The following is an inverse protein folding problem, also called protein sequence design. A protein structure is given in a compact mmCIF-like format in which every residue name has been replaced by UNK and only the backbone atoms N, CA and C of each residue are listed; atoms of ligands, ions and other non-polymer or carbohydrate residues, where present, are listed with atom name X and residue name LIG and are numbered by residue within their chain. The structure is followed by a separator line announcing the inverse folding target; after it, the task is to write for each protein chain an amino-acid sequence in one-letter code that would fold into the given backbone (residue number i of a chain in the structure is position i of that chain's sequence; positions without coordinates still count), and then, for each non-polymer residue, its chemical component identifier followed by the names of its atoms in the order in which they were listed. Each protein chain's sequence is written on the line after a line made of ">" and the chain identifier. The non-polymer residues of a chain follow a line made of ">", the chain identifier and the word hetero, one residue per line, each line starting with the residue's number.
data_IF_897326248361
#
_entry.id   IF_897326248361
#
_cell.length_a   1.000
_cell.length_b   1.000
_cell.length_c   1.000
_cell.angle_alpha   90.00
_cell.angle_beta   90.00
_cell.angle_gamma   90.00
#
_symmetry.space_group_name_H-M   'P 1'
#
loop_
_entity.id
_entity.type
_entity.pdbx_description
1 polymer ?
#
# COMPACT_ATOMS: atom_id res chain seq x y z
N UNK A 1 -78.51 51.69 21.19
CA UNK A 1 -78.22 50.09 21.54
C UNK A 1 -77.96 49.18 20.07
N UNK A 2 -76.37 49.51 20.35
CA UNK A 2 -75.63 48.82 19.00
C UNK A 2 -75.14 47.49 19.17
N UNK A 3 -75.32 46.32 19.06
CA UNK A 3 -74.84 45.25 19.06
C UNK A 3 -73.56 44.85 18.14
N UNK A 4 -72.49 44.56 19.33
CA UNK A 4 -71.53 44.29 18.54
C UNK A 4 -71.01 42.73 17.89
N UNK A 5 -70.80 42.37 16.95
CA UNK A 5 -70.77 41.24 16.49
C UNK A 5 -69.30 40.92 16.76
N UNK A 6 -68.44 39.39 17.03
CA UNK A 6 -67.85 38.91 17.66
C UNK A 6 -66.76 38.67 15.99
N UNK A 7 -65.87 39.61 16.28
CA UNK A 7 -64.86 38.88 15.55
C UNK A 7 -64.32 37.59 15.46
N UNK A 8 -63.97 36.83 14.58
CA UNK A 8 -63.43 35.52 14.52
C UNK A 8 -61.82 36.00 14.14
N UNK A 9 -61.23 35.75 15.36
CA UNK A 9 -59.49 35.64 14.77
C UNK A 9 -59.44 34.07 14.41
N UNK A 10 -59.21 34.00 13.06
CA UNK A 10 -58.41 33.12 11.93
C UNK A 10 -57.03 32.50 12.36
N UNK A 11 -56.73 31.66 13.27
CA UNK A 11 -55.34 31.21 13.69
C UNK A 11 -54.85 30.51 12.65
N UNK A 12 -53.99 31.12 11.84
CA UNK A 12 -53.62 29.99 10.86
C UNK A 12 -51.87 29.29 11.61
N UNK A 13 -52.15 28.33 11.38
CA UNK A 13 -50.91 27.21 12.38
C UNK A 13 -50.16 27.10 11.22
N UNK A 14 -49.89 27.73 10.93
CA UNK A 14 -48.29 27.52 10.10
C UNK A 14 -47.51 26.08 10.39
N UNK A 15 -48.14 24.84 9.27
CA UNK A 15 -47.62 23.34 9.72
C UNK A 15 -45.95 23.61 9.22
N UNK A 16 -45.46 23.77 10.18
CA UNK A 16 -43.67 23.71 9.42
C UNK A 16 -43.34 21.72 9.36
N UNK A 17 -43.36 21.62 7.81
CA UNK A 17 -42.97 20.36 7.25
C UNK A 17 -41.75 19.92 7.54
N UNK A 18 -41.46 19.38 8.64
CA UNK A 18 -39.95 19.23 8.55
C UNK A 18 -39.09 18.57 6.76
N UNK A 19 -38.29 19.43 6.28
CA UNK A 19 -37.46 18.93 5.18
C UNK A 19 -36.65 17.54 5.09
N UNK A 20 -37.11 16.49 5.29
CA UNK A 20 -36.06 15.55 5.72
C UNK A 20 -35.23 15.49 4.44
N UNK A 21 -34.45 15.87 4.91
CA UNK A 21 -32.98 16.04 4.46
C UNK A 21 -32.57 14.52 3.55
N UNK A 22 -33.22 14.23 2.18
CA UNK A 22 -32.71 13.28 1.42
C UNK A 22 -31.12 12.98 1.73
N UNK A 23 -30.67 11.68 1.54
CA UNK A 23 -29.26 11.32 1.42
C UNK A 23 -29.14 11.09 0.01
N UNK A 24 -27.91 11.51 -0.18
CA UNK A 24 -27.21 11.72 -1.67
C UNK A 24 -27.25 10.29 -2.13
N UNK A 25 -27.62 10.83 -3.65
CA UNK A 25 -27.50 9.12 -4.50
C UNK A 25 -26.12 9.17 -4.30
N UNK A 26 -25.50 7.91 -4.95
CA UNK A 26 -24.38 7.11 -5.58
C UNK A 26 -23.68 8.79 -7.00
N UNK A 27 -24.84 8.43 -7.37
CA UNK A 27 -24.11 9.38 -8.93
C UNK A 27 -24.08 11.12 -8.40
N UNK A 28 -25.11 11.57 -7.24
CA UNK A 28 -24.77 13.46 -6.63
C UNK A 28 -23.51 12.98 -5.97
N UNK A 29 -23.03 11.84 -5.16
CA UNK A 29 -21.76 11.70 -4.25
C UNK A 29 -20.77 12.22 -5.57
N UNK A 30 -20.78 11.55 -6.21
CA UNK A 30 -19.77 11.22 -7.89
C UNK A 30 -19.51 12.50 -8.35
N UNK A 31 -20.50 13.22 -8.92
CA UNK A 31 -21.03 14.84 -9.59
C UNK A 31 -20.26 15.70 -8.40
N UNK A 32 -20.35 15.45 -7.38
CA UNK A 32 -19.97 16.67 -6.40
C UNK A 32 -18.18 16.54 -6.20
N UNK A 33 -18.23 15.08 -5.77
CA UNK A 33 -16.45 14.65 -5.22
C UNK A 33 -15.73 14.63 -6.30
N UNK A 34 -16.17 14.31 -7.21
CA UNK A 34 -14.95 14.10 -8.40
C UNK A 34 -14.36 15.35 -8.88
N UNK A 35 -15.39 16.73 -8.73
CA UNK A 35 -14.67 17.81 -8.91
C UNK A 35 -13.67 18.18 -8.55
N UNK A 36 -13.15 17.64 -7.22
CA UNK A 36 -12.05 17.92 -6.27
C UNK A 36 -10.91 16.66 -6.41
N UNK A 37 -10.90 15.93 -7.20
CA UNK A 37 -10.26 14.66 -7.84
C UNK A 37 -9.63 15.15 -9.02
N UNK A 38 -7.94 14.81 -8.67
CA UNK A 38 -7.04 15.05 -10.18
C UNK A 38 -5.52 13.93 -10.14
N UNK A 39 -5.57 13.62 -10.99
CA UNK A 39 -4.72 12.51 -11.38
C UNK A 39 -3.51 13.43 -11.41
N UNK A 40 -1.94 12.27 -10.79
CA UNK A 40 -0.89 12.93 -10.52
C UNK A 40 0.26 11.88 -11.07
N UNK A 41 1.23 12.66 -12.19
CA UNK A 41 2.70 11.54 -12.61
C UNK A 41 3.61 12.01 -12.44
N UNK A 42 4.49 11.15 -11.23
CA UNK A 42 5.66 11.32 -11.42
C UNK A 42 6.46 10.99 -12.32
N UNK A 43 7.38 12.18 -13.08
CA UNK A 43 8.72 11.50 -13.64
C UNK A 43 10.07 11.75 -13.33
N UNK A 44 10.97 10.65 -14.00
CA UNK A 44 12.00 10.88 -13.24
C UNK A 44 12.78 12.41 -14.78
N UNK A 45 13.80 12.69 -14.70
CA UNK A 45 14.93 13.29 -15.05
C UNK A 45 14.89 13.21 -16.07
N UNK A 46 14.51 12.08 -17.32
CA UNK A 46 14.25 12.01 -18.47
C UNK A 46 13.21 12.21 -19.07
N UNK A 47 11.73 12.40 -18.57
CA UNK A 47 10.66 12.64 -18.68
C UNK A 47 10.00 11.47 -18.71
N UNK A 48 10.19 10.50 -18.03
CA UNK A 48 9.52 8.95 -17.56
C UNK A 48 8.76 8.94 -16.79
N UNK A 49 7.41 8.31 -16.93
CA UNK A 49 6.09 8.08 -15.78
C UNK A 49 6.94 7.02 -15.04
N UNK A 50 7.67 7.16 -13.43
CA UNK A 50 8.11 6.59 -13.13
C UNK A 50 6.79 5.85 -11.75
N UNK A 51 6.06 7.14 -11.75
CA UNK A 51 4.65 6.64 -10.76
C UNK A 51 3.36 7.35 -11.22
N UNK A 52 2.83 6.95 -10.87
CA UNK A 52 1.32 7.40 -11.08
C UNK A 52 0.39 7.21 -10.06
N UNK A 53 -0.92 8.15 -9.81
CA UNK A 53 -2.03 7.54 -9.02
C UNK A 53 -2.88 9.38 -8.36
N UNK A 54 -3.47 9.34 -7.73
CA UNK A 54 -4.65 10.37 -7.70
C UNK A 54 -4.60 11.39 -6.51
N UNK A 55 -4.96 12.53 -6.66
CA UNK A 55 -4.66 12.96 -5.52
C UNK A 55 -6.02 14.51 -5.35
N UNK A 56 -6.46 14.82 -4.17
CA UNK A 56 -7.61 15.30 -4.02
C UNK A 56 -7.21 16.98 -3.86
N UNK A 57 -8.14 17.74 -4.31
CA UNK A 57 -7.90 19.33 -3.75
C UNK A 57 -8.33 19.47 -2.48
N UNK A 58 -7.94 19.71 -1.29
CA UNK A 58 -7.67 20.34 -0.12
C UNK A 58 -7.70 21.40 0.56
N UNK A 59 -6.37 22.25 -0.27
CA UNK A 59 -6.48 23.82 0.08
C UNK A 59 -6.60 24.67 -1.12
N UNK A 60 -6.17 25.69 -1.26
CA UNK A 60 -5.58 26.85 -2.66
C UNK A 60 -5.14 26.34 -2.91
N UNK A 61 -4.30 25.80 -4.11
CA UNK A 61 -3.35 25.11 -5.27
C UNK A 61 -3.02 24.44 -4.17
N UNK A 62 -3.36 23.45 -3.38
CA UNK A 62 -3.08 22.54 -2.65
C UNK A 62 -3.58 21.29 -2.88
N UNK A 63 -3.32 19.66 -3.35
CA UNK A 63 -3.46 19.02 -3.80
C UNK A 63 -2.54 17.73 -2.70
N UNK A 64 -3.62 16.65 -2.08
CA UNK A 64 -3.36 16.13 -0.86
C UNK A 64 -3.14 14.52 -1.51
N UNK A 65 -2.33 13.85 -1.13
CA UNK A 65 -2.11 12.77 -2.01
C UNK A 65 -1.10 11.83 -1.25
N UNK A 66 -1.11 10.38 -1.41
CA UNK A 66 -0.28 9.64 -1.06
C UNK A 66 1.57 10.07 -1.03
N UNK A 67 2.10 9.74 -0.36
CA UNK A 67 3.94 10.15 -0.64
C UNK A 67 4.07 8.97 -1.98
N UNK A 68 3.97 7.78 -1.55
CA UNK A 68 4.51 6.88 -2.96
C UNK A 68 3.70 7.10 -4.14
N UNK A 69 3.49 7.84 -4.04
CA UNK A 69 2.74 8.87 -5.42
C UNK A 69 3.59 9.65 -6.27
N UNK A 70 4.21 10.25 -5.45
CA UNK A 70 5.38 11.34 -5.72
C UNK A 70 6.90 11.19 -5.49
N UNK A 71 7.29 9.60 -4.81
CA UNK A 71 8.03 9.40 -4.75
C UNK A 71 9.41 9.59 -5.70
N UNK A 72 10.86 9.81 -5.96
CA UNK A 72 11.21 9.71 -6.84
C UNK A 72 10.88 10.60 -7.87
N UNK A 73 10.07 11.40 -8.08
CA UNK A 73 9.90 12.48 -9.06
C UNK A 73 11.09 13.31 -8.81
N UNK A 74 11.40 13.46 -10.49
CA UNK A 74 12.34 14.83 -10.54
C UNK A 74 11.14 16.04 -11.02
N UNK A 75 9.77 15.54 -11.73
CA UNK A 75 9.00 16.77 -11.86
C UNK A 75 7.91 16.06 -11.66
N UNK A 76 6.75 16.67 -11.08
CA UNK A 76 5.41 16.37 -10.91
C UNK A 76 4.19 16.67 -12.29
N UNK A 77 3.60 16.32 -12.73
CA UNK A 77 2.37 17.28 -13.25
C UNK A 77 1.45 16.83 -12.81
N UNK A 78 -0.02 17.66 -12.25
CA UNK A 78 -1.53 17.50 -12.32
C UNK A 78 -2.32 17.70 -13.47
N UNK A 79 -2.80 16.17 -13.60
CA UNK A 79 -4.14 16.66 -14.51
C UNK A 79 -5.65 16.83 -13.70
N UNK A 80 -6.13 17.50 -14.02
CA UNK A 80 -7.33 17.92 -13.91
C UNK A 80 -7.93 18.48 -15.02
N UNK A 81 -9.11 17.88 -15.37
CA UNK A 81 -10.16 18.13 -16.75
C UNK A 81 -9.48 18.23 -18.23
N UNK A 82 -8.67 17.35 -18.40
CA UNK A 82 -7.88 17.33 -19.45
C UNK A 82 -6.78 18.60 -19.86
N UNK A 83 -6.79 19.49 -18.50
CA UNK A 83 -5.22 20.44 -18.57
C UNK A 83 -4.01 19.57 -17.72
N UNK A 84 -3.04 19.97 -17.64
CA UNK A 84 -1.68 19.64 -17.33
C UNK A 84 -1.32 20.82 -16.50
N UNK A 85 -0.68 20.59 -15.20
CA UNK A 85 -0.54 21.57 -14.75
C UNK A 85 0.81 21.32 -13.63
N UNK A 86 2.25 21.62 -13.69
CA UNK A 86 3.07 21.85 -12.95
C UNK A 86 3.19 21.62 -11.21
N UNK A 87 3.54 20.82 -10.36
CA UNK A 87 3.41 20.94 -9.60
C UNK A 87 4.82 20.31 -8.49
N UNK A 88 4.99 21.32 -7.50
CA UNK A 88 5.74 20.90 -6.57
C UNK A 88 5.15 20.44 -5.06
N UNK A 89 6.43 19.25 -4.30
CA UNK A 89 6.33 18.94 -2.83
C UNK A 89 6.14 20.67 -2.02
N UNK A 90 4.91 20.17 -1.38
CA UNK A 90 4.76 20.88 -0.15
C UNK A 90 4.64 20.59 1.59
N UNK A 91 4.48 20.18 1.38
CA UNK A 91 4.39 19.35 2.54
C UNK A 91 4.47 17.64 2.88
N UNK A 92 5.16 16.88 4.18
CA UNK A 92 5.21 15.25 3.82
C UNK A 92 5.28 15.10 5.32
N UNK A 93 4.07 13.77 5.69
CA UNK A 93 4.45 12.64 6.54
C UNK A 93 4.90 11.87 5.87
N UNK A 94 5.68 11.50 5.93
CA UNK A 94 6.12 10.25 5.43
C UNK A 94 6.06 8.73 6.02
N UNK A 95 5.94 9.03 7.50
CA UNK A 95 5.79 7.89 8.46
C UNK A 95 3.85 7.66 7.93
N UNK A 96 3.26 8.32 7.89
CA UNK A 96 1.96 8.06 7.57
C UNK A 96 1.36 7.90 5.82
N UNK A 97 2.69 8.14 5.25
CA UNK A 97 2.34 7.87 3.81
C UNK A 97 1.68 9.23 3.15
N UNK A 98 1.34 10.63 3.55
CA UNK A 98 0.54 11.41 3.44
C UNK A 98 1.27 12.98 3.00
N UNK A 99 1.27 13.04 2.25
CA UNK A 99 2.00 14.27 1.03
C UNK A 99 1.27 14.96 0.71
N UNK A 100 1.47 16.51 0.47
CA UNK A 100 0.87 17.96 -0.45
C UNK A 100 1.83 18.06 -1.40
N UNK A 101 1.21 18.76 -2.27
CA UNK A 101 1.91 19.12 -3.51
C UNK A 101 0.72 20.66 -3.23
N UNK A 102 1.85 20.84 -4.01
CA UNK A 102 1.80 22.86 -4.27
C UNK A 102 1.30 22.86 -6.27
N UNK A 103 0.47 23.03 -6.60
CA UNK A 103 -0.54 23.08 -7.86
C UNK A 103 -0.59 24.30 -8.27
N UNK A 104 0.35 25.29 -8.77
CA UNK A 104 -0.14 26.89 -9.20
C UNK A 104 -1.07 26.70 -10.34
N UNK A 105 -2.18 27.78 -9.87
CA UNK A 105 -3.01 28.22 -11.29
C UNK A 105 -3.95 27.26 -10.92
N UNK A 106 -4.06 26.13 -10.43
CA UNK A 106 -5.13 25.04 -10.53
C UNK A 106 -6.16 26.03 -9.84
N UNK A 107 -7.48 25.59 -10.70
CA UNK A 107 -8.78 26.36 -10.26
C UNK A 107 -9.96 24.92 -10.35
N UNK A 108 -9.57 24.07 -9.20
CA UNK A 108 -10.05 23.20 -9.08
C UNK A 108 -10.98 23.23 -7.42
N UNK A 109 -12.47 22.87 -7.11
CA UNK A 109 -13.18 23.04 -5.88
C UNK A 109 -12.48 22.35 -4.96
N UNK A 110 -11.74 22.74 -3.38
CA UNK A 110 -11.81 21.70 -3.22
C UNK A 110 -12.95 20.96 -2.35
N UNK A 111 -12.19 19.49 -1.95
CA UNK A 111 -13.39 18.96 -1.14
C UNK A 111 -13.85 19.40 0.31
N UNK A 112 -14.90 19.36 0.31
CA UNK A 112 -14.76 19.47 2.21
C UNK A 112 -14.36 18.32 2.59
N UNK A 113 -14.15 18.52 3.76
CA UNK A 113 -12.95 17.50 4.97
C UNK A 113 -14.53 17.47 6.07
N UNK A 114 -14.51 15.96 6.13
CA UNK A 114 -15.58 15.37 7.46
C UNK A 114 -13.93 15.03 8.58
N UNK A 115 -13.80 15.16 9.25
CA UNK A 115 -12.35 14.96 10.73
C UNK A 115 -13.00 14.56 11.97
N UNK A 116 -14.74 14.44 11.54
CA UNK A 116 -15.60 13.29 12.89
C UNK A 116 -14.63 12.20 12.80
N UNK A 117 -15.26 11.51 13.58
CA UNK A 117 -14.72 10.30 14.38
C UNK A 117 -15.74 9.57 13.24
N UNK A 118 -15.09 8.47 11.91
CA UNK A 118 -15.54 7.52 11.97
C UNK A 118 -16.16 6.21 12.40
N UNK A 119 -16.87 5.54 11.84
CA UNK A 119 -17.66 3.79 12.89
C UNK A 119 -17.58 2.86 11.61
N UNK A 120 -17.29 1.79 12.20
CA UNK A 120 -17.47 0.56 11.76
C UNK A 120 -18.88 0.54 10.72
N UNK A 121 -19.89 -0.07 9.65
CA UNK A 121 -20.53 -0.13 9.30
C UNK A 121 -20.72 1.40 8.69
N UNK A 122 -20.48 2.35 8.66
CA UNK A 122 -20.39 3.09 7.45
C UNK A 122 -20.43 3.55 6.32
N UNK A 123 -21.00 3.99 5.51
CA UNK A 123 -21.24 3.57 4.19
C UNK A 123 -20.20 4.73 3.80
N UNK A 124 -19.50 3.97 2.48
CA UNK A 124 -18.64 5.30 2.34
C UNK A 124 -18.42 5.10 1.06
N UNK A 125 -17.75 5.90 -0.19
CA UNK A 125 -17.24 6.08 -1.63
C UNK A 125 -16.00 5.80 -1.75
N UNK A 126 -15.16 5.35 -2.57
CA UNK A 126 -13.78 5.73 -2.68
C UNK A 126 -13.78 6.25 -4.20
N UNK A 127 -13.24 7.19 -3.86
CA UNK A 127 -13.23 7.55 -5.86
C UNK A 127 -11.68 8.38 -6.14
N UNK A 128 -11.24 7.23 -7.32
CA UNK A 128 -10.12 7.72 -7.65
C UNK A 128 -9.88 7.24 -9.21
N UNK A 129 -8.47 7.53 -10.42
CA UNK A 129 -8.18 7.14 -11.71
C UNK A 129 -7.30 5.91 -11.68
N UNK A 130 -8.40 4.70 -11.29
CA UNK A 130 -7.08 3.34 -11.64
C UNK A 130 -6.65 3.59 -13.16
N UNK A 131 -5.19 3.20 -13.33
CA UNK A 131 -4.13 2.99 -14.18
C UNK A 131 -4.40 4.63 -14.88
N UNK A 132 -4.62 5.57 -14.61
CA UNK A 132 -5.05 7.02 -15.19
C UNK A 132 -5.72 6.87 -16.43
N UNK A 133 -6.95 6.24 -15.78
CA UNK A 133 -7.96 6.21 -16.30
C UNK A 133 -9.13 7.00 -15.94
N UNK A 134 -10.55 6.97 -16.67
CA UNK A 134 -11.80 8.02 -16.42
C UNK A 134 -11.63 7.79 -14.74
N UNK A 135 -12.15 8.62 -13.66
CA UNK A 135 -12.29 8.49 -12.34
C UNK A 135 -13.27 7.46 -12.62
N UNK A 136 -13.55 6.47 -11.47
CA UNK A 136 -14.26 5.73 -11.11
C UNK A 136 -14.57 5.73 -9.54
N UNK A 137 -15.90 5.09 -9.41
CA UNK A 137 -16.67 5.66 -8.03
C UNK A 137 -17.10 3.99 -7.87
N UNK A 138 -16.28 3.37 -6.30
CA UNK A 138 -16.69 2.10 -5.84
C UNK A 138 -17.65 2.61 -4.19
N UNK A 139 -18.43 1.91 -3.95
CA UNK A 139 -19.55 2.03 -2.82
C UNK A 139 -18.94 0.62 -1.66
N UNK A 140 -18.96 1.10 -0.47
CA UNK A 140 -18.93 0.12 0.35
C UNK A 140 -18.71 0.17 1.89
N UNK A 141 -18.55 -0.11 2.45
CA UNK A 141 -18.29 0.33 4.36
C UNK A 141 -17.34 0.54 4.75
N UNK A 142 -16.63 0.73 5.83
CA UNK A 142 -15.41 0.94 6.65
C UNK A 142 -16.02 -0.59 7.73
N UNK A 143 -15.07 -1.48 7.13
CA UNK A 143 -14.83 -2.69 7.49
C UNK A 143 -14.30 -2.96 8.95
N UNK A 144 -13.39 -1.81 9.19
CA UNK A 144 -12.68 -1.74 10.49
C UNK A 144 -11.70 -0.31 10.78
N UNK A 145 -11.28 0.09 11.86
CA UNK A 145 -10.39 0.77 12.09
C UNK A 145 -9.03 -0.12 12.68
N UNK A 146 -8.44 -0.05 12.11
CA UNK A 146 -6.92 -0.90 12.12
C UNK A 146 -5.55 0.44 12.84
N UNK A 147 -4.95 -0.29 14.05
CA UNK A 147 -3.91 0.50 14.52
C UNK A 147 -2.29 0.25 14.09
N UNK A 148 -2.57 0.78 13.42
CA UNK A 148 -0.39 0.59 13.40
C UNK A 148 0.43 1.91 13.74
N UNK A 149 1.22 1.59 14.46
CA UNK A 149 2.24 2.35 15.21
C UNK A 149 1.62 3.72 15.80
N UNK A 150 0.28 3.56 16.88
CA UNK A 150 -0.03 4.22 17.22
C UNK A 150 -1.51 5.30 16.28
N UNK A 151 -1.43 4.78 15.20
CA UNK A 151 -2.04 5.40 13.94
C UNK A 151 -3.00 4.72 13.67
N UNK A 152 -4.66 5.21 13.33
CA UNK A 152 -5.54 4.95 13.16
C UNK A 152 -6.06 4.59 11.84
N UNK A 153 -5.73 3.68 11.07
CA UNK A 153 -6.24 3.66 9.60
C UNK A 153 -7.59 3.26 9.47
N UNK A 154 -8.30 3.82 8.50
CA UNK A 154 -9.66 2.96 8.20
C UNK A 154 -9.74 2.32 7.05
N UNK A 155 -9.91 0.80 7.16
CA UNK A 155 -9.79 -0.03 6.26
C UNK A 155 -11.30 -0.43 5.98
N UNK A 156 -11.74 0.06 4.53
CA UNK A 156 -12.92 -0.20 3.95
C UNK A 156 -13.09 -1.51 2.93
N UNK A 157 -14.07 -1.94 2.14
CA UNK A 157 -14.61 -2.93 1.44
C UNK A 157 -14.80 -2.55 0.27
N UNK A 158 -14.62 -1.20 -0.02
CA UNK A 158 -14.78 -0.12 -1.17
C UNK A 158 -13.76 -0.75 -1.51
N UNK A 159 -13.85 -1.06 -3.29
CA UNK A 159 -12.25 -1.69 -3.94
C UNK A 159 -11.58 -0.37 -4.37
N UNK A 160 -9.96 -0.33 -4.19
CA UNK A 160 -9.39 0.20 -4.31
C UNK A 160 -8.22 -0.38 -5.28
N UNK A 161 -8.19 0.06 -6.30
CA UNK A 161 -7.68 -0.39 -7.67
C UNK A 161 -5.79 0.49 -7.50
N UNK A 162 -4.93 -0.76 -8.42
CA UNK A 162 -3.84 0.09 -8.79
C UNK A 162 -3.61 1.45 -9.38
N UNK A 163 -3.10 2.80 -8.91
CA UNK A 163 -3.44 4.11 -9.47
C UNK A 163 -4.47 5.20 -9.15
N UNK A 164 -5.36 4.07 -7.68
CA UNK A 164 -6.15 5.14 -7.05
C UNK A 164 -5.60 5.35 -6.16
N UNK A 165 -4.45 4.81 -5.50
CA UNK A 165 -4.16 5.43 -4.42
C UNK A 165 -3.34 7.04 -4.44
N UNK A 166 -4.15 7.67 -3.45
CA UNK A 166 -3.83 9.19 -3.60
C UNK A 166 -5.69 9.76 -3.71
N UNK A 167 -6.32 9.21 -4.00
CA UNK A 167 -7.70 9.57 -4.52
C UNK A 167 -8.06 10.15 -3.24
N UNK A 168 -9.78 10.00 -3.16
CA UNK A 168 -10.49 9.83 -1.92
C UNK A 168 -11.23 9.06 -1.58
N UNK A 169 -11.51 9.08 -0.10
CA UNK A 169 -12.72 8.30 0.41
C UNK A 169 -13.88 8.92 1.38
N UNK A 170 -15.34 8.86 0.69
CA UNK A 170 -16.14 10.10 1.31
C UNK A 170 -17.27 9.13 1.85
N UNK A 171 -17.72 10.51 2.59
CA UNK A 171 -19.50 10.38 3.44
C UNK A 171 -20.27 10.08 2.05
N UNK A 172 -21.18 9.64 3.07
CA UNK A 172 -23.10 9.44 2.39
C UNK A 172 -23.37 11.23 2.17
N UNK A 173 -22.59 12.36 2.16
CA UNK A 173 -22.74 13.36 2.21
C UNK A 173 -22.18 14.29 1.14
N UNK A 174 -20.72 13.17 0.75
CA UNK A 174 -19.76 13.67 -0.61
C UNK A 174 -18.61 14.63 0.58
N UNK A 175 -18.39 14.54 1.74
CA UNK A 175 -17.64 15.05 2.33
C UNK A 175 -16.34 13.83 2.80
N UNK A 176 -15.01 14.47 2.18
CA UNK A 176 -14.02 13.40 2.69
C UNK A 176 -13.20 13.32 3.73
N UNK A 177 -13.24 12.13 4.12
CA UNK A 177 -13.10 11.29 5.22
C UNK A 177 -11.83 10.79 5.43
N UNK A 178 -11.22 10.58 4.40
CA UNK A 178 -9.61 9.86 3.86
C UNK A 178 -9.18 10.21 2.56
N UNK A 179 -7.81 9.75 2.54
CA UNK A 179 -7.16 9.52 1.42
C UNK A 179 -6.78 8.30 1.12
N UNK A 180 -7.27 7.85 -0.17
CA UNK A 180 -7.34 6.27 -0.36
C UNK A 180 -5.91 5.79 -0.75
N UNK A 181 -5.46 4.71 -0.26
CA UNK A 181 -4.23 3.68 0.35
C UNK A 181 -4.85 2.34 -0.08
N UNK A 182 -3.94 1.25 -0.84
CA UNK A 182 -3.85 -0.10 -0.23
C UNK A 182 -2.73 -0.33 -0.12
N UNK A 183 -3.20 -1.61 0.72
CA UNK A 183 -2.44 -2.62 1.28
C UNK A 183 -2.34 -3.76 0.51
N UNK A 184 -1.45 -4.63 0.74
CA UNK A 184 -1.15 -5.65 0.07
C UNK A 184 -0.95 -6.98 1.10
N UNK A 185 -1.67 -7.65 1.39
CA UNK A 185 -2.18 -8.32 2.68
C UNK A 185 -2.74 -9.70 2.05
N UNK A 186 -2.22 -10.84 3.48
CA UNK A 186 -2.92 -12.60 2.90
C UNK A 186 -3.79 -12.38 1.80
N UNK A 187 -2.84 -12.89 0.73
CA UNK A 187 -3.91 -12.90 -0.73
C UNK A 187 -5.00 -12.73 -0.97
N UNK A 188 -5.43 -11.32 -0.40
CA UNK A 188 -6.01 -10.10 -0.78
C UNK A 188 -5.58 -9.12 -0.71
N UNK A 189 -5.97 -7.53 -1.17
CA UNK A 189 -5.28 -6.76 -1.89
C UNK A 189 -6.62 -5.74 -0.63
N UNK A 190 -6.21 -5.21 0.63
CA UNK A 190 -7.20 -4.53 1.40
C UNK A 190 -6.98 -3.38 1.50
N UNK A 191 -8.19 -2.84 1.54
CA UNK A 191 -8.71 -1.25 1.01
C UNK A 191 -8.01 -0.39 2.44
N UNK A 192 -7.38 0.65 2.25
CA UNK A 192 -6.96 1.24 2.94
C UNK A 192 -7.60 3.26 3.01
N UNK A 193 -7.51 3.81 4.15
CA UNK A 193 -7.59 5.04 3.57
C UNK A 193 -7.11 5.84 4.80
N UNK A 194 -6.03 6.92 4.22
CA UNK A 194 -5.54 7.56 5.46
C UNK A 194 -7.03 8.99 6.25
N UNK A 195 -6.88 8.76 7.46
CA UNK A 195 -8.31 9.76 8.05
C UNK A 195 -7.77 11.12 7.60
N UNK A 196 -9.01 11.63 7.26
CA UNK A 196 -8.78 13.29 6.76
C UNK A 196 -8.18 14.23 7.57
N UNK A 197 -8.25 13.93 9.16
CA UNK A 197 -8.08 14.24 10.28
C UNK A 197 -6.37 14.49 10.59
N UNK A 198 -5.77 14.00 9.71
CA UNK A 198 -4.10 14.01 9.29
C UNK A 198 -3.81 15.35 8.22
N UNK A 199 -4.84 15.18 7.35
CA UNK A 199 -4.80 16.52 6.34
C UNK A 199 -4.36 18.00 7.08
N UNK A 200 -5.26 17.87 7.98
CA UNK A 200 -5.33 19.12 9.02
C UNK A 200 -3.99 19.27 9.93
N UNK A 201 -3.87 17.44 10.35
CA UNK A 201 -2.41 18.29 11.27
C UNK A 201 -1.34 18.40 10.15
N UNK A 202 -1.17 17.76 9.15
CA UNK A 202 -0.01 17.88 7.95
C UNK A 202 0.20 19.83 7.58
N UNK A 203 -0.94 20.08 7.64
CA UNK A 203 -0.80 21.85 7.13
C UNK A 203 -0.48 22.62 8.71
N UNK A 204 -0.74 22.12 10.11
CA UNK A 204 -0.54 22.79 10.94
C UNK A 204 0.80 22.53 11.45
N UNK A 205 1.20 21.18 11.07
CA UNK A 205 2.98 20.99 11.34
C UNK A 205 3.83 20.35 10.48
N UNK A 206 3.27 20.58 9.31
CA UNK A 206 4.17 20.08 7.76
C UNK A 206 5.37 21.12 7.77
N UNK A 207 6.29 20.91 8.09
CA UNK A 207 7.83 21.39 7.48
C UNK A 207 7.59 20.66 5.99
N UNK A 208 7.35 21.73 5.08
CA UNK A 208 8.46 21.20 3.68
C UNK A 208 9.69 20.59 3.76
N UNK A 209 9.87 19.42 3.68
CA UNK A 209 10.94 19.17 3.21
C UNK A 209 10.81 19.08 1.26
N UNK A 210 11.29 20.50 1.28
CA UNK A 210 11.67 20.59 -0.23
C UNK A 210 12.90 20.30 -0.65
N UNK A 211 13.19 19.24 -1.72
CA UNK A 211 14.06 18.74 -1.89
C UNK A 211 13.97 17.64 -2.99
N UNK A 212 14.34 17.04 -4.37
CA UNK A 212 14.60 15.94 -4.48
C UNK A 212 15.69 15.76 -3.72
N UNK A 213 15.63 14.75 -2.80
CA UNK A 213 16.46 13.29 -2.52
C UNK A 213 15.64 12.42 -2.88
N UNK A 214 16.32 11.64 -4.00
CA UNK A 214 15.76 10.03 -4.43
C UNK A 214 15.53 9.45 -3.19
N UNK A 215 14.05 8.36 -3.50
CA UNK A 215 13.84 7.39 -2.54
C UNK A 215 14.91 6.54 -2.66
N UNK A 216 16.53 6.97 -2.81
CA UNK A 216 17.27 5.71 -2.76
C UNK A 216 16.73 4.08 -2.24
N UNK A 217 16.88 3.51 -3.33
CA UNK A 217 17.17 1.89 -2.74
C UNK A 217 17.47 1.73 -1.03
N UNK A 218 18.89 2.43 -0.93
CA UNK A 218 19.59 2.68 0.16
C UNK A 218 18.63 3.53 1.12
N UNK A 219 18.18 4.19 1.38
CA UNK A 219 17.01 5.06 2.35
C UNK A 219 16.64 3.84 2.76
N UNK A 220 15.69 2.64 2.08
CA UNK A 220 14.75 2.38 2.44
C UNK A 220 15.47 0.78 3.31
N UNK A 221 16.77 0.69 2.50
CA UNK A 221 17.71 -0.17 3.07
C UNK A 221 18.01 -0.33 4.48
N UNK A 222 18.25 1.44 4.63
CA UNK A 222 18.99 1.76 6.47
C UNK A 222 17.79 2.28 6.39
N UNK A 223 16.80 2.48 6.55
CA UNK A 223 15.48 2.47 7.64
C UNK A 223 14.69 0.70 8.23
N UNK A 224 14.94 0.11 7.39
CA UNK A 224 14.62 -1.35 7.08
C UNK A 224 15.70 -2.16 7.99
N UNK A 225 17.20 -1.49 8.04
CA UNK A 225 18.18 -1.97 8.64
C UNK A 225 17.95 -1.77 9.80
N UNK A 226 17.65 -0.74 10.04
CA UNK A 226 17.99 0.41 11.52
C UNK A 226 16.59 -0.42 12.96
N UNK A 227 15.10 -0.77 11.93
CA UNK A 227 14.53 -1.59 12.78
C UNK A 227 14.59 -2.82 12.67
N UNK A 228 15.47 -3.75 11.86
CA UNK A 228 15.88 -4.75 11.76
C UNK A 228 17.01 -4.84 13.15
N UNK A 229 17.90 -4.28 13.16
CA UNK A 229 19.01 -3.90 14.34
C UNK A 229 18.43 -3.88 15.55
N UNK A 230 17.32 -2.92 15.84
CA UNK A 230 16.30 -2.96 17.22
C UNK A 230 15.30 -3.99 17.42
N UNK A 231 15.46 -5.36 16.58
CA UNK A 231 14.38 -6.01 16.15
C UNK A 231 13.21 -5.60 16.48
N UNK A 232 12.46 -4.68 15.59
CA UNK A 232 11.35 -4.21 15.74
C UNK A 232 10.83 -4.83 14.05
N UNK A 233 10.24 -6.15 14.66
CA UNK A 233 9.78 -6.59 13.80
C UNK A 233 8.45 -5.91 12.55
N UNK A 234 7.61 -5.58 13.81
CA UNK A 234 6.20 -4.58 13.21
C UNK A 234 6.81 -3.42 12.21
N UNK A 235 7.99 -2.53 12.41
CA UNK A 235 7.86 -1.83 12.03
C UNK A 235 9.14 -2.23 10.78
N UNK A 236 9.21 -2.96 10.86
CA UNK A 236 10.58 -3.67 9.85
C UNK A 236 9.47 -4.29 8.71
N UNK A 237 8.42 -4.75 8.69
CA UNK A 237 6.85 -5.42 7.79
C UNK A 237 6.59 -4.06 7.18
N UNK A 238 6.12 -3.05 8.44
CA UNK A 238 5.49 -1.65 7.62
C UNK A 238 6.45 -1.01 6.85
N UNK A 239 7.90 -1.01 6.80
CA UNK A 239 8.91 -0.26 6.09
C UNK A 239 9.03 -1.06 4.99
N UNK A 240 9.24 -2.42 4.53
CA UNK A 240 9.45 -3.13 3.80
C UNK A 240 7.82 -3.06 2.74
N UNK A 241 6.61 -3.03 3.23
CA UNK A 241 5.75 -2.92 2.34
C UNK A 241 5.42 -1.40 1.95
N UNK A 242 5.71 -0.12 2.68
CA UNK A 242 5.68 0.82 2.21
C UNK A 242 6.69 1.31 1.07
N UNK A 243 7.59 0.25 1.32
CA UNK A 243 9.01 0.17 -0.24
C UNK A 243 8.41 -0.40 -1.26
N UNK A 244 7.74 -1.89 -1.15
CA UNK A 244 6.85 -2.19 -2.13
C UNK A 244 6.00 -1.30 -2.98
N UNK A 245 5.13 -0.40 -2.00
CA UNK A 245 4.16 0.45 -2.76
C UNK A 245 4.91 1.58 -3.14
N UNK A 246 5.94 2.55 -2.90
CA UNK A 246 6.82 3.15 -3.89
C UNK A 246 7.40 2.19 -4.93
N UNK A 247 7.83 1.16 -5.14
CA UNK A 247 8.42 0.93 -6.20
C UNK A 247 8.92 -0.27 -6.01
N UNK A 248 6.83 -0.61 -6.96
CA UNK A 248 6.11 -2.27 -7.15
C UNK A 248 6.83 -3.14 -7.90
N UNK A 249 7.56 -2.30 -8.64
CA UNK A 249 8.89 -3.18 -9.64
C UNK A 249 9.97 -3.57 -9.44
N UNK A 250 10.21 -2.79 -8.04
CA UNK A 250 11.54 -3.27 -7.20
C UNK A 250 11.73 -4.66 -6.60
N UNK A 251 12.43 -5.73 -7.65
CA UNK A 251 12.43 -6.96 -7.22
C UNK A 251 13.09 -6.93 -5.84
N UNK A 252 14.21 -5.91 -5.58
CA UNK A 252 14.86 -6.22 -3.86
C UNK A 252 13.62 -5.83 -2.81
N UNK A 253 12.85 -4.97 -3.16
CA UNK A 253 12.08 -4.31 -2.28
C UNK A 253 10.73 -5.29 -2.01
N UNK A 254 10.36 -6.08 -2.57
CA UNK A 254 9.88 -7.59 -2.85
C UNK A 254 10.17 -8.18 -2.09
N UNK A 255 11.48 -8.50 -2.23
CA UNK A 255 12.08 -9.43 -1.12
C UNK A 255 12.53 -9.10 -0.05
N UNK A 256 12.93 -8.24 0.45
CA UNK A 256 12.86 -7.74 1.79
C UNK A 256 11.55 -7.42 2.84
N UNK A 257 10.56 -7.78 2.18
CA UNK A 257 8.99 -8.06 2.41
C UNK A 257 8.71 -9.27 2.83
N UNK A 258 9.27 -10.31 1.90
CA UNK A 258 9.69 -11.71 2.36
C UNK A 258 10.18 -11.92 3.26
N UNK A 259 11.28 -11.72 3.09
CA UNK A 259 12.62 -11.42 4.59
C UNK A 259 11.96 -11.22 6.16
N UNK A 260 11.14 -9.98 6.16
CA UNK A 260 10.40 -9.06 6.52
C UNK A 260 9.10 -10.52 7.30
N UNK A 261 8.26 -10.93 6.66
CA UNK A 261 7.69 -11.76 7.01
C UNK A 261 8.27 -13.42 7.19
N UNK A 262 8.58 -14.12 6.73
CA UNK A 262 9.78 -15.09 7.12
C UNK A 262 10.26 -14.57 8.77
N UNK A 263 10.95 -13.63 8.92
CA UNK A 263 11.28 -13.42 10.20
C UNK A 263 10.48 -13.28 11.31
N UNK A 264 9.23 -12.50 10.72
CA UNK A 264 8.03 -12.80 11.67
C UNK A 264 7.36 -14.62 12.02
N UNK A 265 7.67 -15.25 11.68
CA UNK A 265 7.01 -16.57 11.23
C UNK A 265 5.69 -16.62 10.68
N UNK A 266 5.60 -15.67 9.66
CA UNK A 266 4.86 -15.61 8.75
C UNK A 266 5.03 -16.30 7.34
N UNK A 267 5.16 -17.73 7.21
CA UNK A 267 6.03 -18.10 5.62
C UNK A 267 5.01 -17.77 4.79
N UNK A 268 3.77 -18.46 4.67
CA UNK A 268 2.67 -17.98 3.75
C UNK A 268 2.38 -16.46 3.42
N UNK A 269 3.21 -15.74 4.12
CA UNK A 269 3.28 -14.16 3.56
C UNK A 269 4.35 -14.21 2.63
N UNK A 270 5.23 -14.79 3.34
CA UNK A 270 6.52 -14.45 2.44
C UNK A 270 6.72 -14.98 1.32
N UNK A 271 6.10 -16.29 0.64
CA UNK A 271 5.75 -16.80 -0.60
C UNK A 271 5.25 -15.83 -1.64
N UNK A 272 4.17 -15.12 -1.71
CA UNK A 272 3.74 -14.49 -2.79
C UNK A 272 4.58 -12.99 -2.89
N UNK A 273 5.07 -12.91 -1.68
CA UNK A 273 6.30 -11.48 -2.14
C UNK A 273 7.78 -12.32 -2.71
N UNK A 274 8.41 -13.16 -2.16
CA UNK A 274 8.98 -13.75 -2.84
C UNK A 274 8.97 -13.94 -4.59
N UNK A 275 7.85 -14.75 -4.70
CA UNK A 275 7.25 -15.17 -6.16
C UNK A 275 7.26 -13.60 -6.79
N UNK A 276 6.73 -12.67 -6.37
CA UNK A 276 7.18 -11.43 -7.27
C UNK A 276 8.58 -10.75 -7.31
N UNK A 277 9.04 -11.06 -6.76
CA UNK A 277 10.67 -10.47 -6.33
C UNK A 277 11.52 -11.55 -7.42
N UNK A 278 11.20 -12.64 -7.46
CA UNK A 278 11.47 -13.55 -8.66
C UNK A 278 10.89 -13.22 -10.14
N UNK A 279 9.81 -12.62 -10.26
CA UNK A 279 9.27 -12.74 -11.18
C UNK A 279 9.89 -11.03 -11.84
N UNK A 280 10.17 -9.80 -10.94
CA UNK A 280 10.73 -8.73 -11.27
C UNK A 280 12.61 -8.72 -11.21
N UNK A 281 13.27 -10.38 -10.98
CA UNK A 281 14.64 -10.28 -11.19
C UNK A 281 14.81 -12.05 -11.06
N UNK A 282 14.52 -12.49 -11.97
CA UNK A 282 14.51 -13.91 -12.31
C UNK A 282 16.14 -14.47 -12.15
N UNK A 283 17.05 -13.68 -11.95
CA UNK A 283 18.74 -13.54 -11.57
C UNK A 283 18.69 -13.94 -10.17
N UNK A 284 17.46 -13.30 -9.01
CA UNK A 284 18.18 -13.28 -8.07
C UNK A 284 18.21 -14.59 -7.21
N UNK A 285 19.19 -14.58 -6.79
CA UNK A 285 19.80 -15.88 -6.09
C UNK A 285 19.29 -16.03 -4.81
N UNK A 286 18.74 -14.88 -3.94
CA UNK A 286 18.44 -14.87 -2.50
C UNK A 286 16.87 -15.09 -2.37
N UNK A 287 16.77 -14.32 -3.62
CA UNK A 287 14.99 -14.67 -3.86
C UNK A 287 14.63 -15.58 -4.29
N UNK A 288 15.28 -16.48 -4.83
CA UNK A 288 14.91 -18.22 -5.32
C UNK A 288 15.07 -18.99 -4.01
N UNK A 289 16.09 -18.75 -3.53
CA UNK A 289 16.87 -19.20 -2.29
C UNK A 289 16.16 -19.46 -1.36
N UNK A 290 15.23 -18.32 -0.55
CA UNK A 290 14.20 -17.57 0.33
C UNK A 290 12.84 -18.42 -0.25
N UNK A 291 12.81 -18.03 -1.33
CA UNK A 291 11.32 -19.01 -1.91
C UNK A 291 11.34 -20.26 -1.33
N UNK A 292 12.20 -21.14 -1.78
CA UNK A 292 12.48 -22.62 -1.70
C UNK A 292 12.73 -22.78 -0.32
N UNK A 293 13.55 -22.03 0.88
CA UNK A 293 13.42 -22.60 1.71
C UNK A 293 12.17 -21.88 2.64
N UNK A 294 11.45 -21.12 2.26
CA UNK A 294 10.16 -21.31 2.89
C UNK A 294 9.22 -22.03 2.36
N UNK A 295 8.88 -22.68 1.34
CA UNK A 295 8.74 -23.60 0.71
C UNK A 295 8.80 -25.15 1.43
N UNK A 296 9.92 -25.43 1.75
CA UNK A 296 10.66 -26.67 2.53
C UNK A 296 9.87 -26.11 3.95
N UNK A 297 10.14 -25.06 4.93
CA UNK A 297 9.75 -25.11 5.93
C UNK A 297 8.26 -25.28 5.94
N UNK A 298 7.09 -25.12 5.12
CA UNK A 298 6.19 -25.89 4.80
C UNK A 298 6.17 -27.12 4.10
N UNK A 299 6.82 -27.83 4.21
CA UNK A 299 6.75 -29.07 4.10
C UNK A 299 6.36 -29.12 2.40
N UNK A 300 6.57 -28.02 1.31
CA UNK A 300 5.95 -28.14 -0.38
C UNK A 300 7.01 -28.29 -0.51
N UNK A 301 7.72 -30.21 -0.71
CA UNK A 301 8.77 -30.41 -1.15
C UNK A 301 9.02 -30.24 -2.57
N UNK A 302 8.40 -30.59 -3.36
CA UNK A 302 8.25 -30.05 -5.10
C UNK A 302 8.56 -28.32 -5.14
N UNK A 303 7.96 -28.03 -4.60
CA UNK A 303 7.91 -26.29 -5.43
C UNK A 303 9.49 -25.78 -4.08
N UNK A 304 9.80 -26.44 -3.18
CA UNK A 304 11.10 -25.74 -2.47
C UNK A 304 12.45 -26.41 -3.80
N UNK A 305 12.20 -28.06 -4.37
CA UNK A 305 12.78 -28.10 -4.83
C UNK A 305 13.25 -27.35 -5.94
N UNK A 306 11.87 -27.02 -6.99
CA UNK A 306 11.87 -26.32 -8.31
C UNK A 306 13.04 -24.82 -7.79
N UNK A 307 12.15 -24.16 -6.62
CA UNK A 307 12.79 -22.65 -6.38
C UNK A 307 14.40 -22.99 -6.29
N UNK A 308 14.71 -24.09 -5.17
CA UNK A 308 16.32 -24.27 -4.70
C UNK A 308 17.30 -24.56 -5.89
N UNK A 309 16.93 -25.34 -7.25
CA UNK A 309 17.44 -25.54 -7.89
C UNK A 309 17.63 -24.32 -9.14
N UNK A 310 16.59 -23.70 -9.17
CA UNK A 310 16.76 -22.04 -9.84
C UNK A 310 17.78 -21.50 -9.03
N UNK A 311 18.14 -21.35 -7.41
CA UNK A 311 18.91 -20.46 -6.85
C UNK A 311 20.59 -21.26 -7.32
N UNK A 312 20.47 -22.50 -7.21
CA UNK A 312 21.52 -23.34 -7.71
C UNK A 312 22.01 -23.63 -9.42
N UNK A 313 20.72 -23.14 -10.30
CA UNK A 313 21.41 -22.47 -11.47
C UNK A 313 22.27 -21.13 -11.72
N UNK A 314 21.56 -19.63 -10.55
CA UNK A 314 22.74 -18.96 -10.75
C UNK A 314 23.65 -18.83 -10.08
N UNK A 315 23.58 -19.88 -8.88
CA UNK A 315 25.52 -19.89 -8.33
C UNK A 315 24.78 -21.07 -7.59
N UNK A 316 26.23 -21.94 -9.17
CA UNK A 316 26.71 -23.03 -8.36
C UNK A 316 27.24 -23.13 -7.23
N UNK A 317 27.22 -24.39 -6.72
CA UNK A 317 28.13 -24.47 -5.31
C UNK A 317 27.46 -24.10 -4.14
N UNK A 318 26.70 -23.31 -4.53
CA UNK A 318 26.03 -22.55 -2.81
C UNK A 318 25.97 -23.65 -2.39
N UNK A 319 26.80 -24.06 -1.06
CA UNK A 319 26.69 -25.18 0.25
C UNK A 319 25.59 -24.90 0.90
N UNK A 320 25.28 -24.15 1.05
CA UNK A 320 23.74 -23.97 2.04
C UNK A 320 22.22 -24.16 1.41
N UNK A 321 22.18 -23.99 -0.60
CA UNK A 321 21.27 -23.70 -1.12
C UNK A 321 21.19 -25.90 -1.18
N UNK A 322 22.12 -26.16 -1.81
CA UNK A 322 22.54 -27.40 -1.67
C UNK A 322 22.25 -28.39 -0.55
N UNK A 323 22.06 -27.54 0.43
CA UNK A 323 21.60 -28.32 1.67
C UNK A 323 20.50 -28.59 2.40
N UNK A 324 19.70 -27.19 1.57
CA UNK A 324 18.45 -27.60 1.51
C UNK A 324 17.67 -28.27 0.43
N UNK A 325 17.94 -27.89 -0.95
CA UNK A 325 17.81 -29.20 -1.63
C UNK A 325 17.76 -30.72 -1.32
N UNK A 326 19.06 -31.42 -0.56
CA UNK A 326 19.24 -32.47 -0.11
C UNK A 326 18.07 -32.61 1.32
N UNK A 327 17.93 -31.37 2.07
CA UNK A 327 16.52 -31.68 3.09
C UNK A 327 15.38 -31.49 2.01
N UNK A 328 14.98 -31.07 0.85
CA UNK A 328 13.89 -31.41 0.37
C UNK A 328 13.42 -32.38 -0.21
N UNK A 329 14.22 -33.00 -0.85
CA UNK A 329 14.56 -34.75 -1.39
C UNK A 329 14.72 -35.68 -0.13
N UNK A 330 15.28 -35.52 0.86
CA UNK A 330 14.96 -36.19 2.17
C UNK A 330 13.28 -36.44 2.67
N UNK A 331 12.60 -34.99 2.56
CA UNK A 331 11.03 -34.68 2.78
C UNK A 331 10.58 -35.82 1.52
N UNK A 332 10.82 -36.04 0.43
CA UNK A 332 10.30 -36.72 -0.31
C UNK A 332 10.19 -38.11 -0.50
N UNK A 333 11.48 -38.62 0.60
CA UNK A 333 11.69 -39.63 0.59
C UNK A 333 12.92 -40.25 -1.04
N UNK A 334 13.40 -39.59 -1.52
CA UNK A 334 14.15 -39.69 -2.63
C UNK A 334 15.90 -39.91 -2.30
N UNK A 335 16.09 -41.41 -1.59
CA UNK A 335 16.66 -41.29 -0.94
C UNK A 335 18.38 -41.38 -1.69
N UNK A 336 18.07 -41.80 -2.84
CA UNK A 336 19.55 -41.53 -3.89
C UNK A 336 19.97 -40.20 -4.05
N UNK A 337 18.74 -39.35 -4.17
CA UNK A 337 19.35 -37.94 -4.36
C UNK A 337 19.88 -37.45 -3.09
N UNK A 338 19.12 -37.72 -1.72
CA UNK A 338 19.92 -37.62 -0.67
C UNK A 338 21.64 -37.84 -0.53
N UNK A 339 21.82 -38.69 -0.90
CA UNK A 339 23.20 -39.86 -0.64
C UNK A 339 24.46 -38.99 -2.39
N UNK A 340 23.76 -38.13 -3.29
CA UNK A 340 24.52 -37.00 -4.20
C UNK A 340 24.81 -36.08 -3.75
N UNK A 341 23.56 -35.07 -2.90
CA UNK A 341 23.83 -34.71 -2.16
C UNK A 341 24.84 -34.17 -1.32
N UNK A 342 24.30 -35.20 -0.58
CA UNK A 342 25.73 -35.44 0.53
C UNK A 342 27.43 -35.56 0.32
N UNK A 343 27.50 -36.32 -1.05
CA UNK A 343 28.40 -36.33 -1.79
C UNK A 343 28.93 -35.19 -2.35
N UNK A 344 28.43 -34.11 -3.13
CA UNK A 344 28.17 -32.92 -3.24
C UNK A 344 28.64 -31.91 -2.20
N UNK A 345 28.26 -31.78 -0.69
CA UNK A 345 28.17 -31.14 0.29
C UNK A 345 29.99 -31.22 1.03
N UNK A 346 30.37 -32.87 0.65
CA UNK A 346 31.14 -33.15 1.12
C UNK A 346 32.49 -32.24 0.89
N UNK A 347 32.66 -31.78 -1.09
CA UNK A 347 33.18 -31.43 -1.58
C UNK A 347 33.16 -29.99 -1.63
N UNK A 348 32.36 -29.41 -1.10
CA UNK A 348 31.65 -27.77 -1.26
C UNK A 348 32.32 -27.49 0.42
N UNK A 349 31.66 -27.95 1.09
CA UNK A 349 31.35 -27.41 2.85
C UNK A 349 31.60 -29.12 3.80
N UNK A 350 32.91 -29.42 3.99
CA UNK A 350 32.72 -30.77 4.79
C UNK A 350 32.05 -30.49 6.15
N UNK A 351 31.83 -29.42 6.81
CA UNK A 351 31.26 -29.04 7.76
C UNK A 351 30.20 -29.69 7.96
N UNK A 352 29.72 -28.44 6.45
CA UNK A 352 28.34 -28.84 6.56
C UNK A 352 27.37 -30.10 6.11
N UNK A 353 28.31 -31.08 5.26
CA UNK A 353 27.99 -32.54 4.76
C UNK A 353 28.11 -33.15 6.08
N UNK A 354 29.14 -33.10 7.06
CA UNK A 354 28.91 -33.81 8.56
C UNK A 354 27.74 -33.36 8.80
N UNK A 355 27.00 -32.33 9.07
CA UNK A 355 25.56 -31.56 9.56
C UNK A 355 24.57 -32.60 9.37
N UNK A 356 24.25 -32.16 7.63
CA UNK A 356 23.22 -32.88 6.66
C UNK A 356 23.16 -34.11 6.68
N UNK A 357 24.88 -35.23 6.90
CA UNK A 357 25.14 -36.58 7.17
C UNK A 357 24.42 -37.25 8.32
N UNK A 358 24.65 -36.55 9.39
CA UNK A 358 23.74 -36.60 10.84
C UNK A 358 22.50 -36.35 10.72
N UNK A 359 21.59 -35.76 10.00
CA UNK A 359 20.45 -35.25 10.49
C UNK A 359 19.17 -36.33 8.95
N UNK A 360 19.99 -36.89 8.04
CA UNK A 360 19.43 -37.01 6.71
C UNK A 360 20.11 -38.16 6.14
N UNK A 361 21.22 -38.81 6.45
CA UNK A 361 22.12 -39.68 6.36
C UNK A 361 22.19 -41.05 6.72
N UNK A 362 22.21 -40.64 7.96
CA UNK A 362 22.16 -41.82 8.77
C UNK A 362 20.45 -42.62 9.31
N UNK A 363 20.46 -44.19 9.13
CA UNK A 363 19.44 -44.69 9.39
C UNK A 363 18.59 -43.92 10.98
#
# INVERSE_FOLDING_TARGET
>A
MTKRAPGIVLLLVAAVVPVIATAKTPEQIFQQASQSIVVIHAQDSDGNLVNQGGGVVTGRELVTTNCHVIEGAASLEVFYRYEAYAATAAAANEERDLCQIRVPQLNAPRAMLNTSRVRVGQRVYAIGAPEGLELTLTEGLISSLREFDGSQYIQTSATISQGSSGGGLFDTEGRLIGITSFFVGEGSYLNFALPAVWIVELERGGRARAGGQEPSEARWLRRIGEARAKKDWPRTVSLSQQWVRAMPRNARAWRELGDAYAATNRPRRAIPAYQQAVRYDAESFDAWHNLGWTYLALNQYDRAIEAIQEALRITPGHARATYNLGAAYYGQGLRDKVQEIHAQLRKLNPTLAGQFAKRYVKP
#
